data_IF_188681112585
#
_entry.id   IF_188681112585
#
_cell.length_a   1.000
_cell.length_b   1.000
_cell.length_c   1.000
_cell.angle_alpha   90.00
_cell.angle_beta   90.00
_cell.angle_gamma   90.00
#
_symmetry.space_group_name_H-M   'P 1'
#
loop_
_entity.id
_entity.type
_entity.pdbx_description
1 polymer ?
#
# COMPACT_ATOMS: atom_id res chain seq x y z
N UNK A 1 31.53 -53.45 -7.89
CA UNK A 1 32.69 -54.40 -7.57
C UNK A 1 33.85 -53.44 -7.81
N UNK A 2 34.28 -52.75 -6.38
CA UNK A 2 35.02 -53.82 -5.71
C UNK A 2 35.41 -52.45 -4.26
N UNK A 3 35.63 -53.29 -3.48
CA UNK A 3 36.24 -52.63 -1.96
C UNK A 3 37.52 -52.51 -1.79
N UNK A 4 37.86 -51.85 -1.30
CA UNK A 4 38.83 -51.68 -0.43
C UNK A 4 39.18 -49.75 0.88
N UNK A 5 38.88 -50.60 1.75
CA UNK A 5 39.56 -51.12 2.98
C UNK A 5 40.78 -50.41 3.32
N UNK A 6 41.02 -50.35 4.77
CA UNK A 6 41.91 -49.78 5.43
C UNK A 6 42.79 -48.55 5.24
N UNK A 7 42.77 -47.69 6.50
CA UNK A 7 42.90 -47.89 7.90
C UNK A 7 43.14 -46.19 8.44
N UNK A 8 42.48 -46.06 9.79
CA UNK A 8 43.08 -45.62 11.00
C UNK A 8 44.01 -44.18 10.83
N UNK A 9 43.29 -43.12 12.41
CA UNK A 9 43.98 -42.96 12.89
C UNK A 9 44.37 -41.55 12.59
N UNK A 10 43.79 -40.02 13.37
CA UNK A 10 44.13 -39.17 14.21
C UNK A 10 44.37 -37.66 13.80
N UNK A 11 42.96 -36.77 13.47
CA UNK A 11 43.87 -36.07 15.06
C UNK A 11 42.57 -35.35 15.12
N UNK A 12 41.91 -34.89 16.42
CA UNK A 12 41.17 -34.12 16.89
C UNK A 12 42.06 -32.54 17.05
N UNK A 13 41.50 -31.79 16.43
CA UNK A 13 41.92 -30.54 16.74
C UNK A 13 41.19 -29.39 16.31
N UNK A 14 40.27 -28.88 17.59
CA UNK A 14 39.47 -27.62 17.65
C UNK A 14 40.10 -26.78 17.06
N UNK A 15 39.21 -25.75 16.51
CA UNK A 15 39.67 -24.42 15.35
C UNK A 15 38.00 -23.86 16.20
N UNK A 16 38.19 -22.74 17.00
CA UNK A 16 37.53 -21.79 17.68
C UNK A 16 35.87 -21.63 17.09
N UNK A 17 34.66 -21.70 17.32
CA UNK A 17 34.05 -20.70 17.29
C UNK A 17 34.46 -19.16 17.59
N UNK A 18 34.36 -18.75 16.58
CA UNK A 18 34.69 -17.27 16.65
C UNK A 18 33.27 -16.51 16.67
N UNK A 19 33.00 -16.35 17.89
CA UNK A 19 31.19 -15.63 17.91
C UNK A 19 31.31 -13.88 17.35
N UNK A 20 31.35 -13.55 15.87
CA UNK A 20 31.23 -12.22 15.63
C UNK A 20 29.85 -11.33 16.52
N UNK A 21 30.13 -10.96 17.10
CA UNK A 21 28.88 -9.90 17.24
C UNK A 21 28.66 -8.99 16.19
N UNK A 22 27.53 -9.37 15.07
CA UNK A 22 26.94 -8.79 13.80
C UNK A 22 25.90 -7.33 14.84
N UNK A 23 26.86 -6.40 14.57
CA UNK A 23 26.26 -5.15 15.34
C UNK A 23 25.04 -4.92 13.85
N UNK A 24 23.61 -5.02 14.53
CA UNK A 24 22.81 -4.56 13.68
C UNK A 24 22.80 -3.46 13.35
N UNK A 25 23.23 -3.09 12.43
CA UNK A 25 23.19 -1.89 12.05
C UNK A 25 21.44 -1.00 11.56
N UNK A 26 20.67 -0.67 12.86
CA UNK A 26 19.48 -0.31 12.31
C UNK A 26 19.66 1.09 11.58
N UNK A 27 19.91 0.95 10.77
CA UNK A 27 19.27 2.28 9.33
C UNK A 27 18.53 2.94 9.71
N UNK A 28 17.85 3.78 10.51
CA UNK A 28 16.85 4.60 9.82
C UNK A 28 15.83 4.66 8.24
N UNK A 29 14.91 4.20 8.50
CA UNK A 29 14.93 4.48 7.28
C UNK A 29 13.69 5.60 6.87
N UNK A 30 14.47 7.22 6.87
CA UNK A 30 14.40 8.19 6.41
C UNK A 30 15.36 7.97 4.50
N UNK A 31 14.55 7.40 3.88
CA UNK A 31 14.74 7.26 2.09
C UNK A 31 13.40 7.79 1.37
N UNK A 32 13.35 9.06 1.18
CA UNK A 32 12.80 9.44 0.03
C UNK A 32 13.77 8.70 -1.32
N UNK A 33 12.69 8.81 -2.23
CA UNK A 33 13.50 8.60 -3.68
C UNK A 33 14.66 9.11 -3.94
N UNK A 34 15.92 7.91 -3.92
CA UNK A 34 16.77 8.77 -4.40
C UNK A 34 17.51 9.58 -5.51
N UNK A 35 17.63 10.63 -5.61
CA UNK A 35 17.82 11.83 -6.14
C UNK A 35 18.65 11.15 -7.63
N UNK A 36 18.85 10.27 -8.12
CA UNK A 36 19.77 10.02 -9.05
C UNK A 36 18.46 8.55 -10.17
N UNK A 37 17.40 8.47 -9.73
CA UNK A 37 16.63 7.52 -10.10
C UNK A 37 16.04 8.99 -11.04
N UNK A 38 15.86 8.28 -13.11
CA UNK A 38 15.62 9.48 -13.37
C UNK A 38 13.82 9.04 -13.45
N UNK A 39 13.02 10.35 -13.39
CA UNK A 39 11.80 9.24 -13.01
C UNK A 39 11.44 9.10 -14.49
N UNK A 40 10.49 8.19 -14.70
CA UNK A 40 9.87 8.00 -16.51
C UNK A 40 8.80 9.02 -16.44
N UNK A 41 9.25 9.76 -17.30
CA UNK A 41 8.71 11.02 -17.73
C UNK A 41 7.19 10.32 -18.53
N UNK A 42 7.22 9.20 -18.96
CA UNK A 42 6.17 8.88 -20.12
C UNK A 42 5.01 8.28 -18.91
N UNK A 43 5.56 7.57 -17.82
CA UNK A 43 5.12 6.49 -16.97
C UNK A 43 4.44 8.22 -16.26
N UNK A 44 4.97 9.21 -15.56
CA UNK A 44 4.59 9.78 -15.23
C UNK A 44 3.48 10.51 -15.97
N UNK A 45 3.56 11.05 -17.40
CA UNK A 45 2.41 11.88 -18.14
C UNK A 45 0.84 10.50 -18.65
N UNK A 46 1.40 9.24 -18.22
CA UNK A 46 0.19 8.47 -18.52
C UNK A 46 0.03 8.35 -16.89
N UNK A 47 0.00 8.32 -15.72
CA UNK A 47 -0.44 8.12 -14.38
C UNK A 47 -1.17 9.73 -14.19
N UNK A 48 -0.72 11.06 -14.90
CA UNK A 48 -1.52 11.82 -14.94
C UNK A 48 -2.68 12.02 -14.98
N UNK A 49 -2.73 11.49 -16.53
CA UNK A 49 -4.23 11.42 -17.49
C UNK A 49 -4.70 10.52 -16.75
N UNK A 50 -4.38 9.35 -16.44
CA UNK A 50 -5.78 8.74 -15.75
C UNK A 50 -5.94 9.10 -14.18
N UNK A 51 -4.84 9.73 -13.61
CA UNK A 51 -5.79 10.89 -12.64
C UNK A 51 -6.48 11.59 -12.65
N UNK A 52 -6.61 12.29 -14.09
CA UNK A 52 -7.56 13.38 -14.35
C UNK A 52 -9.45 12.46 -14.93
N UNK A 53 -9.10 11.30 -15.11
CA UNK A 53 -10.22 10.53 -15.49
C UNK A 53 -10.36 10.59 -13.99
N UNK A 54 -9.72 9.49 -12.98
CA UNK A 54 -10.44 9.82 -11.78
C UNK A 54 -10.87 10.64 -10.50
N UNK A 55 -10.85 11.72 -11.29
CA UNK A 55 -11.15 12.96 -10.87
C UNK A 55 -12.23 13.70 -11.41
N UNK A 56 -12.50 13.39 -12.58
CA UNK A 56 -13.79 13.23 -13.32
C UNK A 56 -14.83 12.77 -12.84
N UNK A 57 -14.54 10.88 -12.71
CA UNK A 57 -15.71 10.48 -12.09
C UNK A 57 -15.90 11.04 -10.43
N UNK A 58 -14.76 10.92 -9.78
CA UNK A 58 -15.13 11.20 -8.09
C UNK A 58 -16.08 12.72 -8.56
N UNK A 59 -15.48 14.19 -8.79
CA UNK A 59 -16.22 15.44 -8.83
C UNK A 59 -17.28 15.15 -9.57
N UNK A 60 -17.57 15.52 -11.02
CA UNK A 60 -18.24 15.44 -11.76
C UNK A 60 -19.75 14.90 -11.77
N UNK A 61 -18.89 13.50 -12.04
CA UNK A 61 -19.69 12.27 -12.54
C UNK A 61 -21.00 11.84 -11.02
N UNK A 62 -19.80 11.65 -10.10
CA UNK A 62 -20.27 10.70 -8.66
C UNK A 62 -20.36 9.44 -9.01
N UNK A 63 -19.52 9.04 -9.76
CA UNK A 63 -19.17 7.86 -9.88
C UNK A 63 -18.36 6.89 -9.38
N UNK A 64 -18.36 7.19 -7.91
CA UNK A 64 -17.26 6.65 -6.75
C UNK A 64 -16.67 5.09 -7.30
N UNK A 65 -17.56 4.48 -7.72
CA UNK A 65 -16.52 3.18 -7.94
C UNK A 65 -15.89 3.60 -9.15
N UNK A 66 -16.33 4.12 -10.38
CA UNK A 66 -15.05 3.91 -11.74
C UNK A 66 -13.66 4.85 -10.64
N UNK A 67 -13.88 5.57 -10.17
CA UNK A 67 -13.09 6.37 -9.67
C UNK A 67 -12.13 5.61 -8.33
N UNK A 68 -12.43 4.87 -7.81
CA UNK A 68 -11.99 3.87 -6.93
C UNK A 68 -11.22 3.03 -7.67
N UNK A 69 -11.63 1.86 -8.59
CA UNK A 69 -11.09 1.24 -9.51
C UNK A 69 -9.72 1.69 -10.36
N UNK A 70 -10.37 3.08 -10.96
CA UNK A 70 -8.70 3.68 -11.59
C UNK A 70 -7.85 4.01 -10.85
N UNK A 71 -8.43 4.55 -9.71
CA UNK A 71 -7.12 4.96 -8.35
C UNK A 71 -6.40 3.92 -7.78
N UNK A 72 -7.16 2.33 -7.21
CA UNK A 72 -6.06 1.51 -7.11
C UNK A 72 -5.22 1.03 -8.55
N UNK A 73 -5.81 1.03 -9.46
CA UNK A 73 -4.88 0.81 -10.69
C UNK A 73 -3.96 1.74 -10.74
N UNK A 74 -4.29 3.19 -10.43
CA UNK A 74 -2.93 4.22 -9.93
C UNK A 74 -1.77 3.83 -9.55
N UNK A 75 -2.32 3.47 -7.84
CA UNK A 75 -1.77 2.91 -6.76
C UNK A 75 -0.58 1.85 -7.32
N UNK A 76 -1.51 0.91 -7.73
CA UNK A 76 -0.51 -0.45 -8.19
C UNK A 76 0.57 -0.62 -8.98
N UNK A 77 -0.77 1.06 -10.55
CA UNK A 77 0.90 1.09 -11.55
C UNK A 77 2.15 1.63 -11.45
N UNK A 78 1.68 2.79 -10.31
CA UNK A 78 2.66 4.10 -10.42
C UNK A 78 3.05 4.39 -8.90
N UNK A 79 3.34 3.44 -8.25
CA UNK A 79 3.93 4.09 -6.85
C UNK A 79 4.58 4.83 -6.20
N UNK A 80 5.16 5.48 -7.84
CA UNK A 80 6.69 6.66 -7.66
C UNK A 80 6.01 7.82 -8.28
N UNK A 81 4.41 7.91 -8.30
CA UNK A 81 3.81 8.76 -9.63
C UNK A 81 3.69 10.26 -8.12
N UNK A 82 4.27 11.41 -8.75
CA UNK A 82 4.31 12.31 -7.94
C UNK A 82 3.26 13.19 -7.28
N UNK A 83 1.99 12.36 -7.63
CA UNK A 83 0.52 12.71 -6.74
C UNK A 83 0.05 11.96 -6.10
N UNK A 84 0.54 10.24 -6.14
CA UNK A 84 -0.08 9.47 -5.59
C UNK A 84 -0.91 9.73 -4.01
N UNK A 85 -0.51 11.29 -3.63
CA UNK A 85 -1.74 11.68 -2.44
C UNK A 85 -3.00 12.00 -2.53
N UNK A 86 -3.19 12.24 -3.65
CA UNK A 86 -4.58 12.70 -4.49
C UNK A 86 -5.03 11.56 -4.56
N UNK A 87 -4.03 10.47 -5.45
CA UNK A 87 -4.90 9.15 -5.71
C UNK A 87 -5.32 8.43 -4.86
N UNK A 88 -4.20 8.17 -3.69
CA UNK A 88 -5.17 8.23 -2.22
C UNK A 88 -6.28 8.81 -1.49
N UNK A 89 -6.42 10.00 -1.50
CA UNK A 89 -7.08 10.25 -1.31
C UNK A 89 -8.91 10.06 -1.93
N UNK A 90 -8.24 10.29 -3.57
CA UNK A 90 -10.11 9.69 -4.29
C UNK A 90 -9.82 8.39 -3.70
N UNK A 91 -8.98 7.28 -3.84
CA UNK A 91 -9.40 6.03 -3.12
C UNK A 91 -9.74 5.77 -2.08
N UNK A 92 -9.57 6.48 -1.08
CA UNK A 92 -10.33 6.54 0.09
C UNK A 92 -11.81 7.10 0.37
N UNK A 93 -11.55 8.19 -0.40
CA UNK A 93 -13.04 8.77 0.22
C UNK A 93 -14.20 7.82 -0.91
N UNK A 94 -13.18 7.32 -2.01
CA UNK A 94 -14.62 6.68 -2.48
C UNK A 94 -15.20 5.44 -2.25
N UNK A 95 -14.37 4.70 -1.06
CA UNK A 95 -14.13 3.96 -0.44
C UNK A 95 -15.40 4.07 0.40
N UNK A 96 -15.29 4.83 1.09
CA UNK A 96 -16.04 5.44 2.22
C UNK A 96 -17.82 6.26 1.49
N UNK A 97 -17.54 6.54 0.77
CA UNK A 97 -18.98 6.76 -0.12
C UNK A 97 -19.79 5.50 -0.78
N UNK A 98 -18.94 4.83 -1.13
CA UNK A 98 -19.64 3.70 -1.48
C UNK A 98 -20.16 2.85 -0.33
N UNK A 99 -19.37 2.94 1.08
CA UNK A 99 -19.33 1.84 1.98
C UNK A 99 -21.08 2.51 2.45
N UNK A 100 -21.58 3.93 2.35
CA UNK A 100 -22.48 4.58 2.71
C UNK A 100 -23.42 4.60 1.38
N UNK A 101 -23.86 3.93 0.74
CA UNK A 101 -24.53 3.42 -0.79
C UNK A 101 -24.78 4.89 -1.57
N UNK A 102 -23.38 6.02 -1.35
CA UNK A 102 -23.41 7.18 -2.14
C UNK A 102 -22.97 6.97 -3.80
N UNK A 103 -23.71 7.74 -4.17
CA UNK A 103 -22.71 7.76 -5.87
C UNK A 103 -24.07 7.65 -6.73
N UNK A 104 -23.80 7.95 -8.02
CA UNK A 104 -24.94 7.64 -9.46
C UNK A 104 -24.16 5.85 -9.70
N UNK A 105 -23.41 5.39 -9.31
CA UNK A 105 -22.53 4.25 -9.68
C UNK A 105 -22.51 3.33 -8.74
N UNK A 106 -23.60 2.07 -8.22
CA UNK A 106 -23.90 1.13 -7.25
C UNK A 106 -22.13 0.51 -7.14
N UNK A 107 -21.56 -0.39 -6.43
CA UNK A 107 -20.49 -0.79 -6.26
C UNK A 107 -21.17 -2.62 -6.90
N UNK A 108 -20.30 -3.21 -7.43
CA UNK A 108 -20.98 -4.58 -8.60
C UNK A 108 -21.10 -5.91 -7.14
N UNK A 109 -22.09 -6.46 -7.58
CA UNK A 109 -22.61 -7.45 -6.57
C UNK A 109 -22.94 -8.57 -7.14
N UNK A 110 -22.85 -8.78 -8.55
CA UNK A 110 -23.04 -9.80 -9.80
C UNK A 110 -22.76 -11.43 -9.13
N UNK A 111 -21.29 -11.28 -8.44
CA UNK A 111 -21.07 -12.18 -7.86
C UNK A 111 -20.63 -12.30 -6.44
N UNK A 112 -20.81 -13.90 -6.09
CA UNK A 112 -20.40 -13.66 -4.10
C UNK A 112 -19.17 -12.90 -4.01
N UNK A 113 -18.29 -12.89 -4.73
CA UNK A 113 -17.02 -12.31 -5.03
C UNK A 113 -17.00 -11.11 -4.60
N UNK A 114 -16.87 -10.73 -5.54
CA UNK A 114 -17.55 -9.08 -5.49
C UNK A 114 -18.53 -8.11 -4.51
N UNK A 115 -19.37 -9.42 -4.17
CA UNK A 115 -20.18 -8.80 -3.66
C UNK A 115 -19.66 -8.40 -1.82
N UNK A 116 -18.69 -9.45 -1.52
CA UNK A 116 -17.87 -9.58 -0.33
C UNK A 116 -16.73 -8.17 -0.27
N UNK A 117 -15.75 -8.61 -1.59
CA UNK A 117 -14.75 -7.77 -1.86
C UNK A 117 -15.44 -5.76 -2.25
N UNK A 118 -16.38 -5.25 -2.64
CA UNK A 118 -17.14 -4.40 -2.62
C UNK A 118 -17.90 -4.62 -1.34
N UNK A 119 -18.29 -5.17 0.01
CA UNK A 119 -19.26 -5.21 0.93
C UNK A 119 -18.56 -3.90 1.52
N UNK A 120 -19.52 -3.00 2.46
CA UNK A 120 -19.38 -1.99 3.14
C UNK A 120 -18.01 -1.91 4.06
N UNK A 121 -17.72 -2.94 4.68
CA UNK A 121 -16.74 -3.19 5.76
C UNK A 121 -15.41 -3.47 4.71
N UNK A 122 -15.06 -4.37 3.74
CA UNK A 122 -14.48 -4.33 3.51
C UNK A 122 -13.57 -2.56 2.48
N UNK A 123 -14.66 -2.03 1.85
CA UNK A 123 -14.61 -0.62 1.66
C UNK A 123 -13.98 0.34 2.75
N UNK A 124 -14.65 0.29 3.89
CA UNK A 124 -14.12 1.13 5.01
C UNK A 124 -12.87 0.38 5.26
N UNK A 125 -12.53 -0.79 4.91
CA UNK A 125 -10.94 -0.99 5.51
C UNK A 125 -10.22 -0.74 5.09
N UNK A 126 -10.22 -1.13 2.93
CA UNK A 126 -9.78 -0.44 2.44
C UNK A 126 -9.35 1.08 2.29
N UNK A 127 -10.59 1.74 2.43
CA UNK A 127 -10.87 3.07 2.81
C UNK A 127 -9.55 4.02 3.80
N UNK A 128 -9.62 2.90 4.90
CA UNK A 128 -8.66 3.49 6.21
C UNK A 128 -7.30 3.28 5.50
N UNK A 129 -6.80 1.86 4.96
CA UNK A 129 -5.57 2.11 4.36
C UNK A 129 -5.19 2.84 3.69
N UNK A 130 -6.07 3.41 2.65
CA UNK A 130 -5.72 4.55 1.94
C UNK A 130 -5.08 5.94 2.50
N UNK A 131 -6.37 6.40 2.94
CA UNK A 131 -6.07 7.64 4.10
C UNK A 131 -4.70 7.40 5.16
N UNK A 132 -4.63 6.21 5.85
CA UNK A 132 -3.25 6.46 6.81
C UNK A 132 -2.49 6.39 6.05
N UNK A 133 -1.71 6.00 4.56
CA UNK A 133 -0.81 5.77 4.28
C UNK A 133 -0.97 7.17 3.32
N UNK A 134 -1.79 8.15 3.02
CA UNK A 134 -2.39 9.85 3.06
C UNK A 134 -1.11 10.62 4.01
N UNK A 135 -2.02 9.97 4.75
CA UNK A 135 -1.20 11.29 6.46
C UNK A 135 0.44 10.39 6.35
N UNK A 136 0.87 9.82 6.44
CA UNK A 136 2.10 8.85 7.01
C UNK A 136 2.86 9.25 5.57
N UNK A 137 2.54 9.55 5.09
CA UNK A 137 4.04 8.90 3.32
C UNK A 137 3.65 10.85 2.91
N UNK A 138 2.64 11.17 2.96
CA UNK A 138 2.57 12.87 2.40
C UNK A 138 2.18 13.77 3.58
N UNK A 139 3.00 14.05 4.54
CA UNK A 139 2.11 14.88 5.55
C UNK A 139 2.33 16.52 5.00
N UNK A 140 2.66 16.87 3.45
CA UNK A 140 2.63 17.80 3.44
C UNK A 140 1.38 18.24 2.25
N UNK A 141 0.70 16.92 1.95
CA UNK A 141 -0.48 17.34 1.38
C UNK A 141 -1.52 17.68 1.46
N UNK A 142 -2.02 18.59 0.84
CA UNK A 142 -3.65 19.43 1.13
C UNK A 142 -4.61 18.63 1.54
N UNK A 143 -4.70 17.56 1.01
CA UNK A 143 -5.75 17.06 1.50
C UNK A 143 -5.87 15.69 2.50
N UNK A 144 -4.68 15.95 3.39
CA UNK A 144 -3.89 15.55 5.64
C UNK A 144 -5.37 15.56 5.88
N UNK A 145 -5.37 16.88 6.06
CA UNK A 145 -6.27 17.23 7.07
C UNK A 145 -7.82 16.68 7.17
N UNK A 146 -8.41 16.40 5.73
CA UNK A 146 -9.53 16.23 5.32
C UNK A 146 -9.69 14.43 5.26
N UNK A 147 -8.23 13.66 5.08
CA UNK A 147 -7.98 12.37 4.99
C UNK A 147 -7.37 11.77 6.96
N UNK A 148 -7.34 12.68 7.77
CA UNK A 148 -7.42 12.22 9.18
C UNK A 148 -8.50 13.05 9.94
N UNK A 149 -9.62 13.58 9.36
CA UNK A 149 -11.00 14.06 9.73
C UNK A 149 -11.89 12.53 9.32
N UNK A 150 -11.83 12.15 8.21
CA UNK A 150 -12.23 10.94 7.34
C UNK A 150 -12.02 9.74 8.78
N UNK A 151 -10.63 9.74 8.65
CA UNK A 151 -9.45 8.15 9.50
C UNK A 151 -10.63 8.14 10.67
N UNK A 152 -10.81 9.39 11.68
CA UNK A 152 -11.65 9.50 12.79
C UNK A 152 -12.80 8.93 12.34
N UNK A 153 -13.40 9.73 12.01
CA UNK A 153 -15.19 8.68 10.82
C UNK A 153 -15.15 7.63 11.22
N UNK A 154 -13.88 6.57 10.42
CA UNK A 154 -13.95 5.47 10.00
C UNK A 154 -13.58 4.71 11.47
N UNK A 155 -13.43 4.99 12.60
CA UNK A 155 -12.76 4.64 14.42
C UNK A 155 -11.79 4.65 14.09
N UNK A 156 -11.28 5.51 14.67
CA UNK A 156 -9.95 6.21 15.14
C UNK A 156 -8.99 5.26 15.95
N UNK A 157 -7.66 4.46 15.51
CA UNK A 157 -6.86 4.09 16.59
C UNK A 157 -7.41 2.34 16.67
N UNK A 158 -6.89 2.00 14.86
CA UNK A 158 -6.02 0.23 14.81
C UNK A 158 -4.71 0.65 15.54
N UNK A 159 -4.47 0.99 16.68
CA UNK A 159 -3.16 0.22 16.98
C UNK A 159 -2.85 -1.09 16.90
N UNK A 160 -2.30 -1.13 15.73
CA UNK A 160 -1.54 -2.41 14.98
C UNK A 160 -1.79 -3.65 16.13
N UNK A 161 -2.64 -4.28 15.79
CA UNK A 161 -2.60 -5.61 16.17
C UNK A 161 -1.65 -6.37 15.75
N UNK A 162 -0.55 -6.15 16.21
CA UNK A 162 0.50 -6.68 16.34
C UNK A 162 0.80 -7.95 17.28
N UNK A 163 -0.11 -8.83 17.16
CA UNK A 163 0.07 -9.79 18.19
C UNK A 163 1.35 -10.76 18.19
N UNK A 164 1.63 -10.08 19.87
CA UNK A 164 2.46 -11.40 20.35
C UNK A 164 1.99 -12.43 20.42
N UNK A 165 2.27 -13.51 19.33
CA UNK A 165 2.54 -14.90 19.81
C UNK A 165 4.15 -15.29 19.96
#
# INVERSE_FOLDING_TARGET
MKKYLLMMCGLVLASAFAASPAWAQTGTVAKGPDPSVVKDDDAEKSAKHELEVARHYFKMKKAYFAAYKRSNELIAGYPEFSRLDEVLYIAGMSGIYLSEGKGKQPAPKDTPESAQEYSPASLRTEARTFLSRLVADFPESKFRKEAEEALRTLGGDTKQVSGKQ
#
